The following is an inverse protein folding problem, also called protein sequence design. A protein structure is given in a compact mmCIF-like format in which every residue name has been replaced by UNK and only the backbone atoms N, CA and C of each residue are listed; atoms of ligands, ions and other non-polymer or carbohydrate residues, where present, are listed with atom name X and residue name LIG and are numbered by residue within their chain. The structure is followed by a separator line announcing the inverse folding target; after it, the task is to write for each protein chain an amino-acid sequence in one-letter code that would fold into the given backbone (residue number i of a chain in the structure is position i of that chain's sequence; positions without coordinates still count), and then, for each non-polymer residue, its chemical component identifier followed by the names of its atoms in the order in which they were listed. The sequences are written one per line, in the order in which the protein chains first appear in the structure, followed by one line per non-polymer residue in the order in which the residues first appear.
data_IF_073771896490
#
_entry.id   IF_073771896490
#
_cell.length_a   1.000
_cell.length_b   1.000
_cell.length_c   1.000
_cell.angle_alpha   90.00
_cell.angle_beta   90.00
_cell.angle_gamma   90.00
#
_symmetry.space_group_name_H-M   'P 1'
#
loop_
_entity.id
_entity.type
_entity.pdbx_description
1 polymer ?
#
# COMPACT_ATOMS: atom_id res chain seq x y z
N UNK A 1 0.52 -33.60 11.53
CA UNK A 1 1.24 -33.45 10.47
C UNK A 1 2.41 -33.95 10.96
N UNK A 2 3.08 -33.30 11.60
CA UNK A 2 4.82 -33.56 12.06
C UNK A 2 4.77 -35.16 12.28
N UNK A 3 4.18 -35.71 13.20
CA UNK A 3 4.32 -37.50 13.19
C UNK A 3 4.49 -37.99 12.49
N UNK A 4 3.25 -37.68 11.28
CA UNK A 4 3.37 -38.16 9.82
C UNK A 4 4.37 -37.95 9.02
N UNK A 5 5.13 -37.02 8.97
CA UNK A 5 6.34 -36.50 8.28
C UNK A 5 7.37 -37.33 8.85
N UNK A 6 7.74 -38.35 9.96
CA UNK A 6 8.10 -39.04 10.11
C UNK A 6 9.54 -38.29 10.93
N UNK A 7 9.49 -37.30 11.47
CA UNK A 7 10.44 -36.39 11.63
C UNK A 7 11.34 -36.55 12.83
N UNK A 8 10.32 -37.49 14.04
CA UNK A 8 11.18 -38.22 15.20
C UNK A 8 11.58 -39.56 15.15
N UNK A 9 11.47 -40.46 13.54
CA UNK A 9 12.23 -41.08 13.19
C UNK A 9 13.43 -40.63 12.57
N UNK A 10 14.48 -39.68 13.04
CA UNK A 10 15.04 -39.14 12.19
C UNK A 10 16.46 -40.10 12.65
N UNK A 11 17.17 -40.26 11.48
CA UNK A 11 18.42 -41.39 11.82
C UNK A 11 20.00 -40.69 13.10
N UNK A 12 19.53 -39.84 12.93
CA UNK A 12 20.23 -38.44 13.94
C UNK A 12 19.48 -38.17 15.32
N UNK A 13 20.05 -38.79 16.41
CA UNK A 13 19.07 -38.73 17.62
C UNK A 13 18.79 -37.78 18.19
N UNK A 14 19.91 -36.40 17.91
CA UNK A 14 19.70 -35.03 17.95
C UNK A 14 18.74 -34.48 17.65
N UNK A 15 18.84 -34.81 16.86
CA UNK A 15 17.61 -34.32 15.48
C UNK A 15 16.47 -34.75 16.12
N UNK A 16 16.24 -35.99 15.98
CA UNK A 16 14.59 -36.46 16.85
C UNK A 16 14.21 -35.76 18.26
N UNK A 17 15.18 -35.36 19.10
CA UNK A 17 15.43 -34.74 20.21
C UNK A 17 14.58 -33.63 20.90
N UNK A 18 15.11 -32.70 19.44
CA UNK A 18 14.94 -31.27 19.55
C UNK A 18 13.51 -31.28 18.47
N UNK A 19 13.25 -32.15 17.54
CA UNK A 19 11.92 -32.06 16.83
C UNK A 19 10.49 -32.46 18.49
N UNK A 20 11.08 -33.73 18.95
CA UNK A 20 10.27 -34.47 20.24
C UNK A 20 9.50 -32.80 21.03
N UNK A 21 11.12 -31.75 21.63
CA UNK A 21 11.10 -30.91 22.20
C UNK A 21 10.18 -29.94 21.84
N UNK A 22 10.27 -29.65 20.50
CA UNK A 22 9.34 -28.38 19.54
C UNK A 22 8.28 -29.14 19.71
N UNK A 23 7.58 -30.29 19.32
CA UNK A 23 6.16 -31.11 19.01
C UNK A 23 5.97 -30.70 20.91
N UNK A 24 6.33 -31.62 21.91
CA UNK A 24 5.99 -31.25 23.27
C UNK A 24 5.31 -29.57 23.46
N UNK A 25 6.58 -28.85 23.41
CA UNK A 25 6.28 -27.07 23.25
C UNK A 25 4.99 -26.75 22.57
N UNK A 26 4.75 -27.13 21.48
CA UNK A 26 3.75 -26.59 20.56
C UNK A 26 2.38 -27.51 21.09
N UNK A 27 2.34 -28.93 21.95
CA UNK A 27 1.14 -29.67 22.47
C UNK A 27 1.03 -28.85 23.61
N UNK A 28 1.53 -28.06 24.16
CA UNK A 28 1.43 -27.48 25.64
C UNK A 28 0.69 -26.48 25.28
N UNK A 29 1.30 -25.40 24.54
CA UNK A 29 0.50 -24.14 23.91
C UNK A 29 -1.02 -24.81 23.39
N UNK A 30 -1.17 -26.11 22.69
CA UNK A 30 -2.55 -26.20 22.08
C UNK A 30 -3.75 -26.92 23.32
N UNK A 31 -2.55 -27.33 24.33
CA UNK A 31 -3.71 -27.66 25.22
C UNK A 31 -3.76 -26.22 26.47
N UNK A 32 -3.02 -25.57 26.27
CA UNK A 32 -3.63 -24.19 26.62
C UNK A 32 -4.60 -23.43 26.09
N UNK A 33 -5.03 -23.80 24.87
CA UNK A 33 -6.51 -23.14 24.07
C UNK A 33 -5.59 -22.02 23.17
N UNK A 34 -4.18 -21.85 23.03
CA UNK A 34 -3.79 -21.15 21.89
C UNK A 34 -4.15 -20.89 20.23
N UNK A 35 -4.93 -20.26 19.95
CA UNK A 35 -5.64 -20.63 18.53
C UNK A 35 -5.39 -18.97 18.31
N UNK A 36 -4.27 -18.70 17.76
CA UNK A 36 -4.36 -17.10 17.14
C UNK A 36 -4.65 -16.92 15.36
N UNK A 37 -5.94 -16.47 15.07
CA UNK A 37 -6.14 -15.84 13.87
C UNK A 37 -5.22 -14.80 13.48
N UNK A 38 -3.77 -15.28 12.80
CA UNK A 38 -3.22 -14.59 12.21
C UNK A 38 -3.59 -13.45 11.11
N UNK A 39 -4.46 -14.13 10.40
CA UNK A 39 -5.03 -13.06 9.36
C UNK A 39 -5.46 -12.15 9.41
N UNK A 40 -6.92 -12.18 10.83
CA UNK A 40 -7.38 -10.82 11.25
C UNK A 40 -6.30 -10.13 11.77
N UNK A 41 -4.98 -10.07 12.36
CA UNK A 41 -3.89 -9.18 12.91
C UNK A 41 -3.74 -8.05 12.24
N UNK A 42 -3.49 -8.27 11.08
CA UNK A 42 -2.66 -7.19 10.19
C UNK A 42 -4.01 -6.27 9.79
N UNK A 43 -5.10 -6.76 10.22
CA UNK A 43 -6.18 -6.37 8.83
C UNK A 43 -7.46 -5.62 9.67
N UNK A 44 -8.05 -4.54 9.06
CA UNK A 44 -9.24 -3.46 10.09
C UNK A 44 -10.32 -4.65 9.97
N UNK A 45 -11.35 -4.56 10.71
CA UNK A 45 -12.70 -4.69 10.55
C UNK A 45 -13.75 -4.24 9.74
N UNK A 46 -13.43 -2.81 10.00
CA UNK A 46 -14.24 -1.83 8.94
C UNK A 46 -13.02 -0.92 8.35
N UNK A 47 -13.20 -0.82 6.85
CA UNK A 47 -12.33 0.69 6.07
C UNK A 47 -13.31 1.39 5.81
N UNK A 48 -13.33 2.79 6.16
CA UNK A 48 -14.15 3.64 5.67
C UNK A 48 -12.98 4.64 4.32
N UNK A 49 -13.76 4.99 3.17
CA UNK A 49 -13.18 5.85 1.91
C UNK A 49 -14.27 6.36 1.21
N UNK A 50 -13.38 7.43 1.02
CA UNK A 50 -14.47 8.49 0.30
C UNK A 50 -14.03 9.61 -0.71
N UNK A 51 -14.94 9.55 -1.85
CA UNK A 51 -14.17 10.49 -3.02
C UNK A 51 -15.69 12.02 -2.70
N UNK A 52 -15.06 12.99 -3.24
CA UNK A 52 -15.91 14.26 -3.40
C UNK A 52 -15.31 14.49 -4.57
N UNK A 53 -16.22 15.01 -5.49
CA UNK A 53 -16.04 15.35 -7.05
C UNK A 53 -16.90 16.90 -6.60
N UNK A 54 -15.63 17.83 -7.81
CA UNK A 54 -16.45 19.45 -8.17
C UNK A 54 -16.33 19.57 -9.77
N UNK A 55 -17.24 19.94 -10.62
CA UNK A 55 -17.04 20.18 -11.41
C UNK A 55 -17.50 21.59 -11.65
N UNK A 56 -17.41 22.83 -12.50
CA UNK A 56 -17.81 23.90 -12.67
C UNK A 56 -17.35 23.88 -13.89
N UNK A 57 -18.18 24.54 -14.86
CA UNK A 57 -18.00 24.77 -16.47
C UNK A 57 -18.58 26.23 -16.24
N UNK A 58 -18.06 26.67 -17.45
CA UNK A 58 -18.73 28.43 -17.88
C UNK A 58 -18.68 28.87 -18.96
N UNK A 59 -18.89 30.05 -19.73
CA UNK A 59 -18.55 30.93 -20.22
C UNK A 59 -19.36 30.86 -21.55
N UNK A 60 -19.57 31.32 -22.98
CA UNK A 60 -20.47 31.37 -24.20
C UNK A 60 -19.74 30.40 -25.66
N UNK A 61 -19.69 31.08 -26.25
CA UNK A 61 -19.81 30.77 -27.76
C UNK A 61 -18.20 31.66 -28.42
N UNK A 62 -17.49 32.21 -27.51
CA UNK A 62 -15.74 32.32 -27.69
C UNK A 62 -15.22 31.71 -26.73
N UNK A 63 -15.62 32.16 -25.12
CA UNK A 63 -14.61 31.66 -24.30
C UNK A 63 -14.96 30.68 -23.57
N UNK A 64 -14.94 29.55 -23.25
CA UNK A 64 -15.18 27.84 -22.31
C UNK A 64 -14.11 27.70 -21.29
N UNK A 65 -14.39 27.84 -20.46
CA UNK A 65 -13.88 27.12 -19.38
C UNK A 65 -14.68 26.23 -18.53
N UNK A 66 -13.77 25.33 -17.72
CA UNK A 66 -14.11 23.99 -16.99
C UNK A 66 -13.10 24.30 -15.97
N UNK A 67 -13.81 23.87 -14.23
CA UNK A 67 -12.76 23.26 -13.30
C UNK A 67 -13.40 22.28 -12.55
N UNK A 68 -12.59 21.52 -12.65
CA UNK A 68 -12.39 19.91 -12.02
C UNK A 68 -11.77 20.21 -10.56
N UNK A 69 -12.19 19.58 -9.09
CA UNK A 69 -11.25 19.35 -8.42
C UNK A 69 -12.08 17.53 -8.13
N UNK A 70 -11.02 16.86 -7.62
CA UNK A 70 -11.30 15.36 -6.81
C UNK A 70 -10.31 14.87 -5.93
N UNK A 71 -11.00 14.44 -4.98
CA UNK A 71 -10.13 14.23 -3.64
C UNK A 71 -10.70 12.82 -3.52
N UNK A 72 -9.86 12.19 -2.87
CA UNK A 72 -9.99 11.04 -2.84
C UNK A 72 -9.27 9.83 -1.79
N UNK A 73 -9.83 10.03 -0.36
CA UNK A 73 -9.38 9.06 0.42
C UNK A 73 -9.27 7.64 0.59
N UNK A 74 -8.75 7.13 0.42
CA UNK A 74 -9.17 5.24 0.36
C UNK A 74 -8.02 4.59 1.70
N UNK A 75 -9.04 4.28 3.02
CA UNK A 75 -8.56 3.15 4.06
C UNK A 75 -7.80 2.21 2.87
N UNK A 76 -6.34 1.80 2.77
CA UNK A 76 -6.65 0.20 3.00
C UNK A 76 -6.75 -0.67 4.15
N UNK A 77 -6.93 -2.22 3.32
CA UNK A 77 -7.61 -3.04 4.45
C UNK A 77 -6.52 -3.17 5.22
N UNK A 78 -5.48 -3.62 5.19
CA UNK A 78 -4.39 -3.42 6.54
C UNK A 78 -4.26 -2.23 7.25
N UNK A 79 -4.09 -2.72 8.41
CA UNK A 79 -3.65 -1.38 9.30
C UNK A 79 -2.85 -0.03 8.72
N UNK A 80 -3.12 1.11 8.90
CA UNK A 80 -1.74 2.10 8.59
C UNK A 80 -1.94 2.14 7.34
N UNK A 81 -2.32 1.45 6.32
CA UNK A 81 -1.96 1.84 5.17
C UNK A 81 -3.55 2.32 4.83
N UNK A 82 -2.99 3.43 3.66
CA UNK A 82 -4.07 4.23 2.94
C UNK A 82 -3.14 4.81 1.87
N UNK A 83 -4.25 5.81 0.97
CA UNK A 83 -4.24 6.12 0.04
C UNK A 83 -5.06 7.62 -0.18
N UNK A 84 -4.08 8.54 -0.29
CA UNK A 84 -4.79 10.09 -0.92
C UNK A 84 -4.33 10.58 -2.27
N UNK A 85 -5.38 10.95 -2.77
CA UNK A 85 -5.44 11.46 -3.94
C UNK A 85 -6.25 12.87 -4.05
N UNK A 86 -5.77 13.65 -4.52
CA UNK A 86 -6.23 15.04 -5.26
C UNK A 86 -5.95 15.49 -6.48
N UNK A 87 -6.97 15.37 -7.38
CA UNK A 87 -6.75 16.36 -8.77
C UNK A 87 -7.29 17.13 -8.57
N UNK A 88 -6.69 18.14 -9.77
CA UNK A 88 -7.32 19.45 -9.96
C UNK A 88 -6.83 19.81 -11.57
N UNK A 89 -8.06 19.37 -12.24
CA UNK A 89 -8.29 19.96 -13.74
C UNK A 89 -8.11 21.29 -14.38
N UNK A 90 -7.80 21.91 -15.41
CA UNK A 90 -8.54 23.48 -15.99
C UNK A 90 -8.56 23.12 -17.37
N UNK A 91 -9.89 23.13 -17.81
CA UNK A 91 -9.70 23.69 -19.13
C UNK A 91 -10.19 24.79 -19.51
N UNK A 92 -9.47 25.42 -20.72
CA UNK A 92 -9.59 26.58 -21.25
C UNK A 92 -9.66 26.01 -22.81
N UNK A 93 -10.95 26.94 -23.33
CA UNK A 93 -11.26 26.96 -24.97
C UNK A 93 -11.75 28.55 -25.31
N UNK A 94 -11.03 29.07 -26.06
CA UNK A 94 -11.46 30.92 -26.65
C UNK A 94 -11.62 30.22 -28.69
N UNK A 95 -12.01 30.59 -28.58
CA UNK A 95 -12.30 31.16 -30.48
C UNK A 95 -12.08 32.53 -30.57
N UNK A 96 -11.68 32.59 -31.79
CA UNK A 96 -11.21 33.92 -32.09
C UNK A 96 -11.46 33.79 -33.64
N UNK A 97 -12.63 34.14 -34.69
CA UNK A 97 -12.56 34.05 -35.69
C UNK A 97 -12.56 32.26 -36.21
N UNK A 98 -11.93 32.03 -37.33
CA UNK A 98 -11.31 30.59 -37.71
C UNK A 98 -10.05 30.33 -36.73
N UNK A 99 -10.03 30.74 -35.56
CA UNK A 99 -8.83 30.00 -34.20
C UNK A 99 -9.41 29.28 -33.34
N UNK A 100 -9.36 28.35 -33.11
CA UNK A 100 -9.78 27.43 -31.64
C UNK A 100 -8.67 27.50 -30.24
N UNK A 101 -8.42 28.06 -29.72
CA UNK A 101 -7.64 27.13 -28.62
C UNK A 101 -7.93 26.61 -27.93
N UNK A 102 -7.23 25.66 -27.26
CA UNK A 102 -7.87 24.75 -25.92
C UNK A 102 -6.33 24.48 -25.29
N UNK A 103 -6.49 24.34 -23.95
CA UNK A 103 -5.70 24.07 -23.07
C UNK A 103 -6.18 23.40 -21.90
N UNK A 104 -5.73 22.09 -22.08
CA UNK A 104 -6.17 21.06 -21.01
C UNK A 104 -5.15 21.09 -19.71
N UNK A 105 -4.72 21.73 -18.44
CA UNK A 105 -4.49 21.57 -17.18
C UNK A 105 -4.82 20.39 -16.65
N UNK A 106 -4.18 19.47 -16.12
CA UNK A 106 -4.08 18.92 -15.03
C UNK A 106 -3.14 18.75 -14.11
N UNK A 107 -3.28 18.76 -12.78
CA UNK A 107 -2.20 18.45 -11.70
C UNK A 107 -2.69 16.88 -10.90
N UNK A 108 -2.58 16.43 -10.31
CA UNK A 108 -2.25 15.08 -9.75
C UNK A 108 -1.59 14.92 -8.47
N UNK A 109 -1.69 15.13 -7.31
CA UNK A 109 -1.19 14.48 -5.88
C UNK A 109 -1.52 13.21 -5.59
N UNK A 110 -0.92 12.39 -5.35
CA UNK A 110 -0.90 11.38 -4.97
C UNK A 110 0.07 10.82 -3.48
N UNK A 111 -0.12 10.53 -2.48
CA UNK A 111 0.20 10.22 -1.21
C UNK A 111 -0.34 8.89 -1.07
N UNK A 112 0.58 7.65 -0.97
CA UNK A 112 0.19 6.33 -0.22
C UNK A 112 1.24 6.06 1.13
N UNK A 113 0.75 5.33 2.01
CA UNK A 113 1.38 4.81 2.92
C UNK A 113 0.86 3.41 3.00
N UNK A 114 2.13 2.76 3.06
CA UNK A 114 2.14 1.09 3.15
C UNK A 114 1.97 0.64 4.45
N UNK A 115 1.53 -0.67 4.92
CA UNK A 115 1.24 -0.98 6.06
C UNK A 115 2.51 -0.91 6.94
N UNK A 116 2.36 -0.72 8.15
CA UNK A 116 3.71 -1.10 9.29
C UNK A 116 3.75 -2.32 9.67
N UNK A 117 2.63 -3.24 9.66
CA UNK A 117 2.45 -4.71 9.72
C UNK A 117 3.14 -5.67 8.31
N UNK A 118 3.50 -5.29 7.94
CA UNK A 118 4.40 -5.49 6.77
C UNK A 118 3.30 -6.41 5.79
N UNK A 119 3.69 -7.16 4.82
CA UNK A 119 2.92 -8.04 4.20
C UNK A 119 2.25 -8.67 4.48
N UNK A 120 1.01 -8.85 3.67
CA UNK A 120 -0.04 -10.08 4.14
C UNK A 120 0.44 -11.22 4.16
N UNK A 121 1.15 -11.82 3.35
CA UNK A 121 1.41 -13.00 2.33
C UNK A 121 2.44 -13.47 4.16
N UNK A 122 3.17 -12.80 4.72
CA UNK A 122 3.79 -12.94 6.26
C UNK A 122 2.70 -13.65 7.27
N UNK A 123 1.81 -13.20 7.48
CA UNK A 123 1.00 -13.77 8.32
C UNK A 123 -0.27 -15.25 7.67
N UNK A 124 0.05 -15.52 6.36
CA UNK A 124 -0.52 -16.50 6.10
C UNK A 124 0.06 -17.87 6.47
N UNK A 125 1.31 -17.43 6.80
CA UNK A 125 2.74 -18.86 6.96
C UNK A 125 2.70 -18.82 8.22
N UNK A 126 2.20 -18.36 9.09
CA UNK A 126 2.27 -17.79 10.63
C UNK A 126 1.05 -19.38 11.22
N UNK A 127 1.64 -20.38 11.98
CA UNK A 127 1.44 -21.00 12.61
C UNK A 127 -0.05 -20.33 13.87
N UNK A 128 -0.76 -21.31 14.15
CA UNK A 128 -1.83 -20.71 14.98
C UNK A 128 -1.91 -20.71 16.44
N UNK A 129 -0.94 -21.81 16.82
CA UNK A 129 0.06 -22.01 17.99
C UNK A 129 0.91 -20.84 18.25
N UNK A 130 1.37 -19.92 17.57
CA UNK A 130 2.18 -19.00 18.31
C UNK A 130 1.48 -18.29 18.73
N UNK A 131 2.05 -17.61 19.92
CA UNK A 131 1.20 -16.69 20.99
C UNK A 131 2.25 -15.29 20.53
N UNK A 132 1.36 -13.88 19.64
CA UNK A 132 2.22 -12.78 19.39
C UNK A 132 2.37 -11.99 20.79
N UNK A 133 2.28 -12.48 21.84
CA UNK A 133 2.83 -11.03 23.03
C UNK A 133 3.02 -12.38 24.15
N UNK A 134 3.99 -10.84 24.86
CA UNK A 134 4.73 -11.54 25.67
C UNK A 134 4.11 -11.62 26.98
N UNK A 135 4.37 -11.95 28.72
CA UNK A 135 3.47 -11.86 29.93
C UNK A 135 3.12 -11.06 30.19
N UNK A 136 3.51 -9.27 29.91
CA UNK A 136 3.14 -8.14 29.41
C UNK A 136 2.28 -7.97 29.19
N UNK A 137 1.99 -8.30 27.87
CA UNK A 137 1.12 -8.12 26.82
C UNK A 137 1.58 -7.38 25.69
N UNK A 138 2.98 -7.08 26.10
CA UNK A 138 3.49 -6.50 24.68
C UNK A 138 3.43 -7.74 22.93
N UNK A 139 3.94 -6.76 21.78
CA UNK A 139 4.30 -8.18 20.95
C UNK A 139 5.43 -8.19 21.06
N UNK A 140 5.62 -9.43 21.35
CA UNK A 140 7.03 -10.55 20.83
C UNK A 140 7.84 -10.21 19.65
N UNK A 141 8.81 -10.03 19.50
CA UNK A 141 9.87 -9.69 18.06
C UNK A 141 10.13 -11.47 17.64
N UNK A 142 10.62 -12.30 18.49
CA UNK A 142 10.70 -13.81 18.01
C UNK A 142 9.11 -14.68 18.54
N UNK A 143 8.54 -15.10 17.76
CA UNK A 143 7.65 -16.00 17.91
C UNK A 143 7.85 -17.83 18.88
N UNK A 144 9.03 -18.22 17.94
CA UNK A 144 9.36 -19.62 17.96
C UNK A 144 11.02 -19.92 17.73
N UNK A 145 11.58 -20.39 18.13
CA UNK A 145 13.55 -20.46 18.02
C UNK A 145 13.18 -21.95 17.43
N UNK A 146 13.65 -22.64 16.39
CA UNK A 146 13.57 -23.91 15.87
C UNK A 146 14.69 -24.40 16.51
N UNK A 147 15.14 -25.93 16.53
CA UNK A 147 16.30 -26.56 16.83
C UNK A 147 17.58 -25.97 15.76
N UNK A 148 17.63 -25.63 14.94
CA UNK A 148 18.29 -25.21 13.56
C UNK A 148 18.88 -23.64 13.86
N UNK A 149 18.43 -23.01 15.04
CA UNK A 149 18.65 -21.98 15.63
C UNK A 149 17.78 -20.73 15.13
N UNK A 150 16.98 -21.19 13.87
CA UNK A 150 16.62 -20.34 13.06
C UNK A 150 15.09 -19.55 13.51
N UNK A 151 14.51 -18.51 13.29
CA UNK A 151 13.39 -18.07 14.23
C UNK A 151 12.27 -17.66 13.30
N UNK A 152 10.77 -18.10 13.58
CA UNK A 152 9.86 -17.80 13.11
C UNK A 152 9.56 -16.35 13.72
N UNK A 153 9.44 -15.22 13.29
CA UNK A 153 9.73 -14.12 13.55
C UNK A 153 7.98 -13.08 13.90
N UNK A 154 7.99 -12.46 14.23
CA UNK A 154 6.76 -11.92 14.63
C UNK A 154 6.75 -10.45 13.39
N UNK A 155 5.75 -11.08 12.39
CA UNK A 155 6.00 -9.42 11.68
C UNK A 155 4.64 -8.14 12.32
N UNK A 156 3.74 -8.39 13.37
CA UNK A 156 3.33 -7.22 14.04
C UNK A 156 4.28 -6.34 15.13
N UNK A 157 5.36 -7.09 14.91
CA UNK A 157 6.15 -6.33 16.04
C UNK A 157 6.81 -4.88 15.37
N UNK A 158 7.11 -5.43 13.68
CA UNK A 158 7.30 -4.27 13.18
C UNK A 158 6.98 -2.88 13.01
N UNK A 159 5.44 -2.73 13.55
CA UNK A 159 3.93 -1.99 13.61
C UNK A 159 4.58 -1.13 15.19
N UNK A 160 5.22 -1.86 16.37
CA UNK A 160 5.61 -1.18 17.39
C UNK A 160 6.56 -0.15 17.40
N UNK A 161 7.27 -0.35 15.94
CA UNK A 161 8.75 0.28 16.07
C UNK A 161 8.67 1.82 15.41
N UNK A 162 7.67 1.98 14.99
CA UNK A 162 7.71 3.63 14.20
C UNK A 162 8.26 3.30 12.93
N UNK A 163 8.18 2.04 11.95
CA UNK A 163 8.45 1.89 10.74
C UNK A 163 7.40 2.62 10.09
N UNK A 164 8.08 3.27 8.87
CA UNK A 164 7.67 4.38 8.17
C UNK A 164 8.05 3.70 6.09
N UNK A 165 6.83 3.94 5.47
CA UNK A 165 6.89 3.30 4.26
C UNK A 165 5.74 4.24 3.64
N UNK A 166 6.53 5.56 3.18
CA UNK A 166 5.69 6.21 2.13
C UNK A 166 6.22 6.46 1.16
N UNK A 167 4.93 6.86 -0.03
CA UNK A 167 5.57 7.21 -1.40
C UNK A 167 4.70 8.56 -1.99
N UNK A 168 5.05 9.52 -2.45
CA UNK A 168 3.88 10.38 -3.36
C UNK A 168 4.35 10.68 -4.25
N UNK A 169 3.42 11.18 -5.47
CA UNK A 169 3.86 11.42 -6.78
C UNK A 169 3.41 12.69 -6.98
N UNK A 170 3.68 13.69 -7.95
CA UNK A 170 3.19 14.80 -8.60
C UNK A 170 3.22 14.57 -9.67
N UNK A 171 2.04 14.39 -10.76
CA UNK A 171 1.93 14.38 -11.93
C UNK A 171 1.04 15.98 -12.78
N UNK A 172 1.77 16.93 -13.30
CA UNK A 172 2.05 17.93 -14.32
C UNK A 172 1.19 17.74 -15.88
N UNK A 173 0.35 17.53 -16.26
CA UNK A 173 -0.07 17.26 -17.55
C UNK A 173 -0.18 18.79 -18.21
N UNK A 174 0.22 19.33 -19.63
CA UNK A 174 -0.56 20.19 -19.54
C UNK A 174 -0.82 19.74 -20.93
N UNK A 175 -2.00 20.18 -21.86
CA UNK A 175 -2.45 19.92 -23.19
C UNK A 175 -2.46 21.61 -23.79
N UNK A 176 -1.77 21.73 -24.78
CA UNK A 176 -2.04 22.91 -25.50
C UNK A 176 -2.90 22.80 -27.20
N UNK A 177 -3.74 23.12 -28.03
CA UNK A 177 -3.79 23.07 -28.75
C UNK A 177 -4.56 23.89 -29.98
N UNK A 178 -4.56 24.01 -31.34
CA UNK A 178 -4.85 25.32 -31.91
C UNK A 178 -5.49 24.67 -32.71
N UNK A 179 -6.32 24.36 -32.88
CA UNK A 179 -7.18 24.24 -34.77
C UNK A 179 -7.34 25.87 -35.35
N UNK A 180 -7.04 25.90 -36.82
CA UNK A 180 -7.29 26.91 -37.81
C UNK A 180 -7.62 26.78 -39.23
N UNK A 181 -9.11 27.43 -38.93
CA UNK A 181 -9.35 26.91 -40.90
C UNK A 181 -8.53 28.31 -41.30
N UNK A 182 -7.78 27.79 -42.19
CA UNK A 182 -7.10 28.68 -42.85
C UNK A 182 -8.11 29.22 -43.86
N UNK A 183 -8.52 28.12 -45.25
CA UNK A 183 -9.29 28.44 -45.60
C UNK A 183 -10.42 27.83 -45.99
N UNK A 184 -11.55 27.33 -46.84
CA UNK A 184 -12.88 26.59 -46.66
C UNK A 184 -11.96 25.27 -47.32
N UNK A 185 -11.90 24.02 -46.71
CA UNK A 185 -11.92 23.16 -47.06
C UNK A 185 -10.20 22.64 -46.62
N UNK A 186 -9.42 23.78 -45.96
CA UNK A 186 -8.40 23.54 -45.25
C UNK A 186 -8.04 24.05 -43.98
N UNK A 187 -7.80 23.13 -42.74
CA UNK A 187 -7.53 22.89 -41.48
C UNK A 187 -6.37 22.86 -41.26
N UNK A 188 -6.15 23.20 -40.14
CA UNK A 188 -4.35 23.09 -39.37
C UNK A 188 -4.45 22.91 -38.27
N UNK A 189 -3.67 21.53 -37.64
CA UNK A 189 -4.29 21.54 -35.97
C UNK A 189 -2.91 21.05 -35.81
N UNK A 190 -2.53 21.84 -34.25
CA UNK A 190 -1.32 21.31 -33.89
C UNK A 190 -1.54 21.44 -32.45
N UNK A 191 -1.01 20.13 -31.34
CA UNK A 191 -0.53 19.93 -30.09
C UNK A 191 0.33 20.23 -29.78
N UNK A 192 0.47 20.61 -28.26
CA UNK A 192 1.74 20.08 -28.08
C UNK A 192 1.41 19.90 -26.53
N UNK A 193 2.12 18.98 -25.64
CA UNK A 193 1.94 18.03 -24.52
C UNK A 193 3.26 17.93 -23.65
N UNK A 194 3.38 18.78 -22.49
CA UNK A 194 4.08 19.11 -21.85
C UNK A 194 3.67 18.14 -20.36
N UNK A 195 4.55 16.79 -20.01
CA UNK A 195 4.26 16.05 -18.59
C UNK A 195 5.42 16.55 -17.51
N UNK A 196 5.13 16.58 -16.65
CA UNK A 196 5.79 16.89 -15.77
C UNK A 196 5.43 15.76 -14.59
N UNK A 197 6.53 14.63 -13.87
CA UNK A 197 5.99 13.98 -12.84
C UNK A 197 7.26 13.99 -12.04
N UNK A 198 6.73 14.31 -10.64
CA UNK A 198 8.23 13.52 -9.87
C UNK A 198 7.40 12.83 -8.56
N UNK A 199 8.28 11.97 -7.88
CA UNK A 199 7.88 10.97 -6.96
C UNK A 199 9.25 10.77 -5.96
N UNK A 200 8.46 10.67 -5.21
CA UNK A 200 9.30 10.61 -3.48
C UNK A 200 8.81 9.32 -3.14
N UNK A 201 9.73 9.05 -2.24
CA UNK A 201 10.03 7.79 -1.33
C UNK A 201 10.30 7.58 -0.16
N UNK A 202 9.98 7.56 0.93
CA UNK A 202 10.36 7.91 2.64
C UNK A 202 10.47 6.69 2.71
N UNK A 203 11.13 5.49 2.78
CA UNK A 203 11.08 4.59 3.67
C UNK A 203 12.37 4.51 5.12
N UNK A 204 11.39 4.17 6.59
CA UNK A 204 12.38 4.45 7.34
C UNK A 204 11.96 2.96 8.07
N UNK A 205 13.53 1.95 8.46
CA UNK A 205 13.06 0.99 9.42
C UNK A 205 14.60 1.16 10.85
N UNK A 206 13.72 0.84 11.83
CA UNK A 206 14.32 0.87 13.11
C UNK A 206 15.65 -0.49 12.79
N UNK A 207 16.50 -0.24 13.55
CA UNK A 207 17.51 -0.90 13.70
C UNK A 207 16.76 -3.02 14.18
N UNK A 208 16.28 -2.88 15.24
CA UNK A 208 15.00 -3.54 16.05
C UNK A 208 14.22 -4.31 14.66
N UNK A 209 14.21 -3.57 13.07
CA UNK A 209 12.97 -4.20 12.51
C UNK A 209 13.71 -5.70 12.01
N UNK A 210 12.30 -6.61 12.33
CA UNK A 210 12.39 -7.99 11.56
C UNK A 210 13.53 -8.28 10.51
N UNK A 211 13.44 -7.55 9.40
CA UNK A 211 14.67 -7.44 7.93
C UNK A 211 15.61 -7.76 8.39
N UNK A 212 16.26 -7.23 9.76
CA UNK A 212 18.01 -7.18 9.86
C UNK A 212 17.89 -8.73 11.21
N UNK A 213 17.31 -9.14 10.82
CA UNK A 213 17.54 -10.92 12.16
C UNK A 213 17.63 -12.07 11.10
#
# INVERSE_FOLDING_TARGET
YERLAGLYSHPNIQIGDDYMDGYNERLALVKRGIDTDWIAKPVKDVGFSHKHSLFLEGGDTKLRYGLTVNYQNKNGVMRGSGRDNLGVGVQLQYRYKTLKFMNDLTYSHMKMTDSPYGDFSEYTWLNPYYYPYDENGNVKQVLYTFADESQALNPMYNATLGTKSEKAYDDFINNFSLEWDIVEGLKLKSKISLNKKNMTSDNFKPSEHTDFY
#
